data_IF_330681294199
#
_entry.id   IF_330681294199
#
_cell.length_a   1.000
_cell.length_b   1.000
_cell.length_c   1.000
_cell.angle_alpha   90.00
_cell.angle_beta   90.00
_cell.angle_gamma   90.00
#
_symmetry.space_group_name_H-M   'P 1'
#
loop_
_entity.id
_entity.type
_entity.pdbx_description
1 polymer ?
#
# COMPACT_ATOMS: atom_id res chain seq x y z
N UNK A 1 -3.81 6.17 8.91
CA UNK A 1 -4.47 5.90 7.83
C UNK A 1 -3.86 6.89 6.55
N UNK A 2 -3.87 8.03 6.84
CA UNK A 2 -2.53 8.67 5.93
C UNK A 2 -1.45 7.85 4.81
N UNK A 3 -0.86 7.18 5.89
CA UNK A 3 0.11 5.74 5.62
C UNK A 3 -0.08 4.92 4.64
N UNK A 4 -1.41 4.66 4.20
CA UNK A 4 -1.88 3.38 3.68
C UNK A 4 -2.88 3.87 2.84
N UNK A 5 -3.59 4.68 2.94
CA UNK A 5 -5.25 5.38 2.31
C UNK A 5 -4.98 6.45 1.42
N UNK A 6 -4.21 7.67 2.10
CA UNK A 6 -3.99 8.90 1.42
C UNK A 6 -2.64 8.82 0.69
N UNK A 7 -1.49 8.22 0.85
CA UNK A 7 -0.42 8.40 0.17
C UNK A 7 0.58 9.56 1.25
N UNK A 8 1.68 9.20 1.23
CA UNK A 8 2.70 10.34 1.81
C UNK A 8 4.00 10.68 0.93
N UNK A 9 4.91 11.92 0.67
CA UNK A 9 5.61 12.05 0.03
C UNK A 9 6.80 12.78 0.84
N UNK A 10 8.12 12.71 1.00
CA UNK A 10 9.03 12.71 1.63
C UNK A 10 9.98 13.34 0.35
N UNK A 11 10.67 14.51 0.29
CA UNK A 11 12.11 15.00 0.00
C UNK A 11 11.67 14.47 -1.55
N UNK A 12 10.69 15.05 -2.01
CA UNK A 12 10.15 14.94 -2.90
C UNK A 12 10.38 13.50 -3.94
N UNK A 13 9.73 12.80 -2.91
CA UNK A 13 9.68 10.99 -2.97
C UNK A 13 8.43 10.64 -2.63
N UNK A 14 7.95 9.52 -3.32
CA UNK A 14 6.74 8.67 -2.52
C UNK A 14 7.37 7.60 -1.62
N UNK A 15 6.65 8.13 -0.46
CA UNK A 15 7.44 6.70 0.57
C UNK A 15 6.55 6.09 0.95
N UNK A 16 5.37 6.55 0.95
CA UNK A 16 4.27 5.53 1.50
C UNK A 16 3.19 5.45 0.48
N UNK A 17 2.25 4.40 -0.44
CA UNK A 17 1.13 4.66 -1.39
C UNK A 17 0.93 3.36 -1.76
N UNK A 18 -0.43 2.49 -0.54
CA UNK A 18 -0.56 1.57 -0.99
C UNK A 18 -2.19 0.75 -1.59
N UNK A 19 -3.07 1.73 -1.83
CA UNK A 19 -4.21 1.83 -1.70
C UNK A 19 -4.57 1.76 -3.06
N UNK A 20 -4.99 0.90 -3.90
CA UNK A 20 -4.98 0.79 -5.51
C UNK A 20 -6.80 1.80 -5.84
N UNK A 21 -7.25 1.54 -4.95
CA UNK A 21 -8.22 2.86 -5.43
C UNK A 21 -7.91 4.28 -5.33
N UNK A 22 -7.04 4.84 -4.32
CA UNK A 22 -6.44 5.63 -4.68
C UNK A 22 -5.33 6.02 -5.99
N UNK A 23 -4.64 5.31 -6.13
CA UNK A 23 -4.38 4.84 -7.68
C UNK A 23 -5.01 5.00 -8.24
N UNK A 24 -5.66 4.64 -8.57
CA UNK A 24 -6.80 4.43 -10.11
C UNK A 24 -7.39 5.95 -10.23
N UNK A 25 -7.58 6.59 -8.68
CA UNK A 25 -8.57 7.55 -9.09
C UNK A 25 -7.25 9.15 -9.13
N UNK A 26 -5.76 8.52 -8.90
CA UNK A 26 -5.15 9.71 -9.49
C UNK A 26 -4.69 9.54 -10.59
N UNK A 27 -4.51 8.49 -11.17
CA UNK A 27 -4.33 7.94 -12.53
C UNK A 27 -5.10 9.01 -13.53
N UNK A 28 -6.76 8.22 -12.95
CA UNK A 28 -7.56 8.82 -13.64
C UNK A 28 -7.82 10.22 -13.96
N UNK A 29 -7.18 10.95 -12.57
CA UNK A 29 -7.06 12.40 -12.52
C UNK A 29 -5.77 13.26 -13.44
N UNK A 30 -4.99 12.16 -14.01
CA UNK A 30 -3.99 12.92 -14.77
C UNK A 30 -2.66 13.11 -13.84
N UNK A 31 -2.93 12.60 -12.38
CA UNK A 31 -1.91 13.07 -11.47
C UNK A 31 -1.00 11.96 -11.30
N UNK A 32 -1.04 10.47 -11.86
CA UNK A 32 -0.03 9.87 -11.64
C UNK A 32 -0.05 8.80 -13.10
N UNK A 33 1.05 8.56 -12.93
CA UNK A 33 1.64 8.14 -14.76
C UNK A 33 2.42 6.86 -13.88
N UNK A 34 1.84 5.65 -14.29
CA UNK A 34 2.15 4.83 -14.54
C UNK A 34 3.58 4.07 -15.44
N UNK A 35 4.30 3.78 -14.46
CA UNK A 35 5.75 3.53 -15.29
C UNK A 35 5.99 1.99 -15.73
N UNK A 36 5.42 1.05 -14.94
CA UNK A 36 5.34 -1.03 -15.21
C UNK A 36 5.31 -1.18 -13.69
N UNK A 37 5.22 -2.79 -13.96
CA UNK A 37 5.23 -3.35 -12.38
C UNK A 37 6.31 -4.62 -12.82
N UNK A 38 6.86 -4.74 -11.14
CA UNK A 38 8.04 -5.74 -11.08
C UNK A 38 7.64 -7.32 -10.98
N UNK A 39 6.25 -7.62 -10.02
CA UNK A 39 5.81 -8.71 -9.78
C UNK A 39 4.04 -8.33 -9.79
N UNK A 40 3.67 -9.08 -9.71
CA UNK A 40 2.38 -9.40 -9.99
C UNK A 40 1.79 -10.79 -9.63
N UNK A 41 0.47 -10.84 -8.72
CA UNK A 41 -0.63 -11.83 -8.45
C UNK A 41 -1.21 -11.61 -9.16
N UNK A 42 -1.93 -12.12 -9.93
CA UNK A 42 -3.26 -11.83 -10.88
C UNK A 42 -4.71 -12.29 -9.93
N UNK A 43 -5.18 -10.63 -9.94
CA UNK A 43 -6.41 -10.52 -9.43
C UNK A 43 -6.46 -10.14 -8.04
N UNK A 44 -5.06 -10.37 -7.31
CA UNK A 44 -5.11 -10.22 -5.70
C UNK A 44 -3.66 -8.96 -5.07
N UNK A 45 -2.05 -8.53 -6.10
CA UNK A 45 -1.28 -8.02 -5.78
C UNK A 45 -0.52 -7.85 -6.90
N UNK A 46 0.03 -6.47 -7.08
CA UNK A 46 1.00 -6.06 -7.80
C UNK A 46 2.25 -5.16 -7.12
N UNK A 47 3.69 -5.30 -7.42
CA UNK A 47 4.31 -4.57 -7.16
C UNK A 47 4.71 -3.79 -8.52
N UNK A 48 4.66 -2.44 -8.11
CA UNK A 48 4.84 -1.50 -9.86
C UNK A 48 5.94 -0.06 -9.25
N UNK A 49 5.70 0.04 -10.05
CA UNK A 49 6.92 1.73 -10.55
C UNK A 49 5.41 2.72 -11.03
N UNK A 50 5.89 4.32 -10.31
CA UNK A 50 5.06 5.22 -11.00
C UNK A 50 5.74 6.50 -10.67
N UNK A 51 5.08 7.67 -11.44
CA UNK A 51 5.03 9.18 -10.69
C UNK A 51 4.04 9.29 -10.22
N UNK A 52 3.96 10.11 -9.25
CA UNK A 52 2.61 10.94 -8.81
C UNK A 52 3.38 12.52 -8.50
N UNK A 53 2.59 13.20 -9.62
CA UNK A 53 2.97 14.70 -10.30
C UNK A 53 4.46 14.89 -10.25
N UNK A 54 5.45 15.21 -9.64
CA UNK A 54 6.36 15.31 -9.97
C UNK A 54 7.58 14.54 -8.71
N UNK A 55 6.59 13.90 -8.32
CA UNK A 55 7.18 12.64 -7.12
C UNK A 55 7.37 11.09 -7.70
N UNK A 56 8.62 10.67 -7.29
CA UNK A 56 9.38 9.65 -7.91
C UNK A 56 8.73 8.43 -6.78
N UNK A 57 8.02 7.28 -7.26
CA UNK A 57 7.70 5.82 -6.47
C UNK A 57 8.51 5.07 -7.39
N UNK A 58 9.67 4.78 -6.73
CA UNK A 58 10.71 3.58 -7.53
C UNK A 58 9.80 2.32 -7.15
N UNK A 59 9.66 1.60 -5.81
CA UNK A 59 8.36 0.35 -6.48
C UNK A 59 7.91 0.39 -4.93
N UNK A 60 6.37 -0.02 -4.75
CA UNK A 60 5.34 -0.27 -4.04
C UNK A 60 4.60 -1.32 -4.59
N UNK A 61 4.21 -1.96 -3.26
CA UNK A 61 3.32 -2.85 -3.48
C UNK A 61 1.77 -2.44 -2.75
N UNK A 62 0.90 -3.20 -3.78
CA UNK A 62 -0.60 -2.81 -2.95
C UNK A 62 -1.54 -4.31 -3.36
N UNK A 63 -2.46 -4.31 -2.47
CA UNK A 63 -3.81 -4.97 -2.97
C UNK A 63 -4.80 -4.83 -3.95
N UNK A 64 -4.78 -5.44 -4.98
CA UNK A 64 -5.81 -5.31 -6.40
C UNK A 64 -7.17 -5.63 -5.73
N UNK A 65 -8.42 -5.16 -6.12
CA UNK A 65 -9.66 -5.38 -6.15
C UNK A 65 -10.05 -5.75 -4.79
N UNK A 66 -9.29 -5.06 -3.70
CA UNK A 66 -9.42 -5.38 -2.48
C UNK A 66 -10.62 -4.27 -2.08
N UNK A 67 -11.41 -4.19 -1.25
CA UNK A 67 -12.34 -2.81 -0.78
C UNK A 67 -11.66 -2.27 0.64
N UNK A 68 -11.66 -1.42 0.58
CA UNK A 68 -11.13 -0.16 1.89
C UNK A 68 -11.22 -0.72 3.15
N UNK A 69 -12.47 -1.52 3.43
CA UNK A 69 -12.63 -2.45 4.79
C UNK A 69 -11.90 -3.03 5.14
N UNK A 70 -11.79 -3.94 4.14
CA UNK A 70 -10.88 -5.59 3.83
C UNK A 70 -9.80 -4.66 4.17
N UNK A 71 -8.86 -4.07 3.67
CA UNK A 71 -7.97 -3.66 3.70
C UNK A 71 -7.34 -2.72 5.50
N UNK A 72 -8.32 -2.07 5.66
CA UNK A 72 -8.47 -1.38 6.94
C UNK A 72 -8.47 -2.88 8.29
N UNK A 73 -8.92 -3.84 8.09
CA UNK A 73 -9.13 -4.35 9.28
C UNK A 73 -7.93 -5.29 8.74
N UNK A 74 -7.95 -6.29 7.95
CA UNK A 74 -6.78 -6.91 7.29
C UNK A 74 -5.24 -6.17 8.44
N UNK A 75 -5.07 -4.55 8.48
CA UNK A 75 -3.78 -4.06 8.09
C UNK A 75 -3.90 -3.77 10.22
N UNK A 76 -5.07 -3.40 10.63
CA UNK A 76 -5.10 -3.44 11.94
C UNK A 76 -5.11 -4.44 12.88
N UNK A 77 -5.72 -5.77 12.35
CA UNK A 77 -5.38 -7.25 12.67
C UNK A 77 -4.03 -7.06 12.81
N UNK A 78 -2.61 -7.02 11.64
CA UNK A 78 -1.71 -7.70 11.54
C UNK A 78 -0.92 -6.58 12.59
N UNK A 79 -1.13 -4.96 12.37
CA UNK A 79 -0.34 -4.14 13.71
C UNK A 79 -0.55 -4.64 15.32
N UNK A 80 -1.68 -5.10 15.44
CA UNK A 80 -1.86 -5.56 16.44
C UNK A 80 -1.05 -7.10 16.78
N UNK A 81 -0.83 -7.85 15.84
CA UNK A 81 -0.71 -9.26 15.93
C UNK A 81 1.50 -9.05 15.46
N UNK A 82 1.87 -8.27 15.69
CA UNK A 82 3.36 -7.60 15.94
C UNK A 82 3.86 -7.37 14.29
N UNK A 83 3.08 -6.84 13.28
CA UNK A 83 3.40 -6.05 12.59
C UNK A 83 4.15 -7.26 11.12
N UNK A 84 3.99 -8.28 11.01
CA UNK A 84 4.60 -9.29 9.69
C UNK A 84 3.58 -10.17 9.93
N UNK A 85 2.15 -10.54 9.06
CA UNK A 85 1.29 -10.92 8.66
C UNK A 85 1.17 -11.79 7.06
N UNK A 86 1.03 -13.11 7.19
CA UNK A 86 0.50 -13.94 5.90
C UNK A 86 -1.13 -14.05 6.10
N UNK A 87 -1.34 -13.39 4.71
CA UNK A 87 -2.62 -14.02 4.47
C UNK A 87 -3.35 -15.02 3.76
N UNK A 88 -3.86 -15.34 3.58
CA UNK A 88 -4.35 -16.17 2.18
C UNK A 88 -5.87 -15.15 1.22
N UNK A 89 -5.15 -14.84 0.34
CA UNK A 89 -6.61 -14.05 -0.24
C UNK A 89 -6.66 -14.77 -1.68
N UNK A 90 -7.86 -15.16 -2.08
CA UNK A 90 -8.16 -16.23 -3.20
C UNK A 90 -7.34 -17.39 -3.41
N UNK A 91 -6.97 -17.79 -2.51
CA UNK A 91 -5.83 -19.18 -2.51
C UNK A 91 -4.33 -18.43 -2.89
N UNK A 92 -4.25 -17.53 -3.00
CA UNK A 92 -2.87 -16.78 -2.74
C UNK A 92 -2.32 -16.40 -1.44
N UNK A 93 -0.97 -16.23 -1.19
CA UNK A 93 -0.54 -15.73 -0.04
C UNK A 93 0.09 -14.71 -0.21
N UNK A 94 -0.44 -13.76 0.55
CA UNK A 94 0.13 -12.04 0.42
C UNK A 94 1.14 -12.07 1.88
N UNK A 95 2.10 -11.20 2.47
CA UNK A 95 2.31 -11.04 3.42
C UNK A 95 2.11 -9.65 3.11
N UNK A 96 2.04 -9.44 4.23
CA UNK A 96 2.01 -7.86 4.89
C UNK A 96 2.39 -7.61 5.71
N UNK A 97 3.43 -6.18 5.52
CA UNK A 97 3.66 -5.55 6.45
C UNK A 97 3.44 -4.48 7.14
N UNK A 98 3.03 -4.06 8.50
CA UNK A 98 2.57 -2.98 9.08
C UNK A 98 3.70 -2.86 10.01
N UNK A 99 3.99 -1.25 9.77
CA UNK A 99 4.90 -0.11 10.73
C UNK A 99 3.72 0.44 12.04
N UNK A 100 4.03 -0.18 12.93
CA UNK A 100 3.48 0.25 14.30
C UNK A 100 4.33 1.64 14.72
N UNK A 101 3.94 2.85 15.39
CA UNK A 101 4.19 3.97 16.03
C UNK A 101 4.59 3.62 17.29
N UNK A 102 5.86 4.45 18.13
CA UNK A 102 6.09 3.66 19.45
C UNK A 102 5.74 5.30 19.99
N UNK A 103 5.02 5.80 20.63
CA UNK A 103 4.39 6.80 21.44
C UNK A 103 4.62 6.48 23.03
N UNK A 104 5.64 7.68 23.36
CA UNK A 104 5.64 7.03 25.11
C UNK A 104 6.23 5.74 25.66
N UNK A 105 6.99 4.96 24.45
CA UNK A 105 7.42 3.48 25.03
C UNK A 105 6.48 2.63 24.62
N UNK A 106 4.96 3.25 24.25
CA UNK A 106 3.77 1.99 24.14
C UNK A 106 3.66 1.98 22.47
N UNK A 107 3.90 1.04 22.60
CA UNK A 107 3.24 0.51 20.81
C UNK A 107 2.07 0.51 20.46
N UNK A 108 1.69 1.57 19.74
CA UNK A 108 0.74 2.06 19.30
C UNK A 108 0.11 1.96 17.24
#
# INVERSE_FOLDING_TARGET
>A
FEALFSGEVQNNNVIRFGNWLRFYQQEKGGQLNYHGWFDREVGVAVSLQFAWNNWQALQFSMLLNSSPEFEMAAYTVCALTGGECKFTVKGQQVTIITKTLTVNNVIT
#
